data_IF_231315664289
#
_entry.id   IF_231315664289
#
_cell.length_a   1.000
_cell.length_b   1.000
_cell.length_c   1.000
_cell.angle_alpha   90.00
_cell.angle_beta   90.00
_cell.angle_gamma   90.00
#
_symmetry.space_group_name_H-M   'P 1'
#
loop_
_entity.id
_entity.type
_entity.pdbx_description
1 polymer ?
#
# COMPACT_ATOMS: atom_id res chain seq x y z
N UNK A 1 10.21 6.91 -3.43
CA UNK A 1 10.86 6.24 -4.59
C UNK A 1 11.40 6.97 -5.12
N UNK A 2 12.58 6.69 -6.25
CA UNK A 2 13.58 7.63 -6.55
C UNK A 2 12.34 8.29 -7.27
N UNK A 3 12.71 9.63 -7.33
CA UNK A 3 11.56 10.83 -8.17
C UNK A 3 12.20 10.72 -9.28
N UNK A 4 11.50 11.09 -10.68
CA UNK A 4 11.61 10.84 -11.71
C UNK A 4 11.48 12.48 -12.60
N UNK A 5 9.99 13.08 -11.55
CA UNK A 5 10.62 14.67 -11.65
C UNK A 5 10.84 15.53 -10.88
N UNK A 6 11.82 16.61 -11.63
CA UNK A 6 12.12 18.21 -10.55
C UNK A 6 11.02 18.58 -9.71
N UNK A 7 11.36 18.91 -8.83
CA UNK A 7 10.22 19.67 -7.49
C UNK A 7 9.92 20.79 -8.12
N UNK A 8 10.34 21.47 -9.11
CA UNK A 8 9.93 23.16 -9.77
C UNK A 8 9.21 22.54 -10.32
N UNK A 9 7.88 23.44 -10.73
CA UNK A 9 7.21 23.33 -12.12
C UNK A 9 7.76 24.71 -13.08
N UNK A 10 6.95 24.15 -14.73
CA UNK A 10 7.23 25.55 -15.43
C UNK A 10 6.25 26.18 -14.86
N UNK A 11 6.61 27.29 -15.74
CA UNK A 11 5.36 28.38 -15.66
C UNK A 11 3.88 28.75 -15.90
N UNK A 12 3.63 27.45 -16.76
CA UNK A 12 2.29 26.87 -16.68
C UNK A 12 1.30 26.07 -15.84
N UNK A 13 2.63 25.61 -14.74
CA UNK A 13 2.00 24.86 -13.72
C UNK A 13 2.47 23.23 -14.02
N UNK A 14 2.85 23.01 -15.40
CA UNK A 14 3.29 21.43 -15.32
C UNK A 14 4.89 21.22 -15.02
N UNK A 15 4.46 19.75 -14.97
CA UNK A 15 5.89 19.06 -14.39
C UNK A 15 7.00 19.11 -15.41
N UNK A 16 8.05 18.84 -14.52
CA UNK A 16 9.68 18.64 -15.45
C UNK A 16 10.19 17.53 -15.35
N UNK A 17 10.30 16.98 -16.16
CA UNK A 17 10.97 16.03 -15.89
C UNK A 17 12.64 16.23 -15.90
N UNK A 18 13.18 15.26 -15.09
CA UNK A 18 14.63 15.43 -14.51
C UNK A 18 15.82 14.71 -15.73
N UNK A 19 14.70 13.64 -17.11
CA UNK A 19 15.78 13.39 -17.86
C UNK A 19 14.96 13.86 -19.22
N UNK A 20 16.02 14.15 -20.29
CA UNK A 20 15.29 14.41 -21.42
C UNK A 20 14.34 13.39 -22.32
N UNK A 21 13.10 14.00 -22.68
CA UNK A 21 11.94 12.45 -22.85
C UNK A 21 12.73 12.43 -24.54
N UNK A 22 13.27 13.08 -24.94
CA UNK A 22 13.72 12.54 -26.34
C UNK A 22 14.87 11.95 -26.59
N UNK A 23 15.05 10.71 -26.70
CA UNK A 23 16.35 9.73 -26.32
C UNK A 23 17.43 10.25 -28.41
N UNK A 24 16.61 10.56 -29.23
CA UNK A 24 17.39 11.16 -30.32
C UNK A 24 17.73 12.51 -30.43
N UNK A 25 18.70 13.62 -30.42
CA UNK A 25 19.13 14.54 -30.30
C UNK A 25 18.74 14.84 -31.93
N UNK A 26 17.68 16.26 -31.62
CA UNK A 26 17.47 17.30 -33.00
C UNK A 26 16.15 16.36 -33.54
N UNK A 27 15.51 15.24 -32.99
CA UNK A 27 14.29 15.03 -33.56
C UNK A 27 12.90 15.25 -32.49
N UNK A 28 12.35 16.01 -32.97
CA UNK A 28 11.34 16.74 -32.11
C UNK A 28 10.89 17.77 -30.49
N UNK A 29 10.02 17.47 -30.31
CA UNK A 29 9.41 17.98 -29.24
C UNK A 29 8.57 16.88 -28.42
N UNK A 30 8.60 16.72 -27.08
CA UNK A 30 7.80 15.97 -26.50
C UNK A 30 6.39 16.57 -26.72
N UNK A 31 5.53 15.31 -27.52
CA UNK A 31 4.43 15.43 -27.71
C UNK A 31 3.61 16.30 -26.22
N UNK A 32 2.29 17.11 -26.68
CA UNK A 32 1.64 17.66 -25.65
C UNK A 32 0.99 16.18 -24.40
N UNK A 33 0.89 15.01 -24.91
CA UNK A 33 0.88 13.89 -24.08
C UNK A 33 1.69 13.48 -22.93
N UNK A 34 3.03 13.74 -23.49
CA UNK A 34 4.04 13.13 -22.83
C UNK A 34 4.45 14.39 -21.52
N UNK A 35 3.84 15.51 -22.01
CA UNK A 35 4.00 16.56 -20.80
C UNK A 35 2.76 16.54 -20.09
N UNK A 36 1.57 15.99 -20.66
CA UNK A 36 0.89 15.64 -19.44
C UNK A 36 0.97 14.13 -18.41
N UNK A 37 1.61 13.74 -18.90
CA UNK A 37 2.05 12.24 -18.19
C UNK A 37 3.43 12.46 -17.07
N UNK A 38 3.99 13.55 -17.43
CA UNK A 38 5.17 14.08 -16.77
C UNK A 38 4.31 14.82 -15.39
N UNK A 39 3.41 15.84 -15.67
CA UNK A 39 2.38 16.56 -15.09
C UNK A 39 1.87 15.78 -13.63
N UNK A 40 1.40 14.79 -14.15
CA UNK A 40 0.46 13.20 -13.36
C UNK A 40 1.61 12.90 -12.74
N UNK A 41 2.76 12.58 -13.07
CA UNK A 41 3.80 11.93 -12.30
C UNK A 41 4.41 12.66 -10.71
N UNK A 42 4.53 14.14 -11.83
CA UNK A 42 5.13 14.90 -10.66
C UNK A 42 4.50 15.08 -9.60
N UNK A 43 2.63 15.20 -9.93
CA UNK A 43 1.80 15.55 -8.51
C UNK A 43 1.44 14.08 -7.85
N UNK A 44 1.66 12.93 -8.76
CA UNK A 44 1.79 11.60 -7.42
C UNK A 44 2.97 11.74 -6.79
N UNK A 45 4.30 12.08 -6.81
CA UNK A 45 5.61 11.96 -6.35
C UNK A 45 5.35 13.10 -4.82
N UNK A 46 4.58 14.32 -5.32
CA UNK A 46 4.68 15.27 -4.36
C UNK A 46 3.52 14.75 -3.69
N UNK A 47 2.21 14.31 -3.85
CA UNK A 47 1.78 13.69 -2.82
C UNK A 47 1.41 12.80 -2.04
N UNK A 48 2.81 11.49 -2.41
CA UNK A 48 3.58 10.98 -2.15
C UNK A 48 4.57 11.43 -0.57
N UNK A 49 5.15 12.34 -1.52
CA UNK A 49 6.14 13.15 -0.19
C UNK A 49 5.65 14.26 0.76
N UNK A 50 4.25 14.34 0.65
CA UNK A 50 3.53 14.76 0.90
C UNK A 50 2.71 13.91 2.00
N UNK A 51 3.18 12.75 2.32
CA UNK A 51 2.23 11.40 3.18
C UNK A 51 0.53 11.61 2.33
N UNK A 52 0.20 12.39 1.45
CA UNK A 52 -1.11 12.22 1.12
C UNK A 52 -1.45 10.88 0.36
N UNK A 53 -0.66 9.75 0.19
CA UNK A 53 -0.95 8.76 -0.34
C UNK A 53 -0.66 8.00 1.11
N UNK A 54 -1.73 6.95 0.44
CA UNK A 54 -1.87 6.08 1.52
C UNK A 54 -1.53 4.50 0.98
N UNK A 55 -0.41 3.40 0.99
CA UNK A 55 -0.07 2.31 0.77
C UNK A 55 -1.04 1.32 0.89
N UNK A 56 -1.63 0.82 0.64
CA UNK A 56 -2.45 -0.87 1.22
C UNK A 56 -1.89 -1.74 0.76
N UNK A 57 -1.31 -2.68 1.82
CA UNK A 57 -0.33 -4.13 1.33
C UNK A 57 -1.79 -4.69 1.24
N UNK A 58 -2.73 -4.90 0.41
CA UNK A 58 -3.59 -5.74 0.47
C UNK A 58 -4.59 -5.09 -0.54
N UNK A 59 -5.42 -5.47 -0.84
CA UNK A 59 -6.91 -5.43 -1.61
C UNK A 59 -8.42 -6.31 -1.02
N UNK A 60 -9.25 -5.59 -1.49
CA UNK A 60 -10.93 -6.73 -1.85
C UNK A 60 -10.73 -7.90 -2.46
N UNK A 61 -11.15 -8.63 -2.14
CA UNK A 61 -10.32 -10.18 -2.06
C UNK A 61 -9.00 -10.76 -2.05
N UNK A 62 -8.03 -10.18 -1.19
CA UNK A 62 -7.31 -11.10 -0.72
C UNK A 62 -7.23 -11.80 -0.08
N UNK A 63 -6.26 -13.07 -0.46
CA UNK A 63 -6.11 -13.77 1.13
C UNK A 63 -5.31 -13.33 2.16
N UNK A 64 -6.11 -13.68 2.96
CA UNK A 64 -4.85 -12.71 4.36
C UNK A 64 -4.99 -14.11 5.60
N UNK A 65 -3.87 -14.48 6.16
CA UNK A 65 -3.67 -15.87 7.29
C UNK A 65 -3.81 -15.08 9.02
N UNK A 66 -4.63 -15.48 9.13
CA UNK A 66 -5.11 -14.95 11.23
C UNK A 66 -4.33 -16.44 11.34
N UNK A 67 -3.50 -15.97 12.97
CA UNK A 67 -3.15 -17.07 13.61
C UNK A 67 -4.20 -16.60 14.62
N UNK A 68 -4.72 -17.66 15.13
CA UNK A 68 -5.71 -17.83 16.61
C UNK A 68 -4.96 -19.43 17.45
N UNK A 69 -4.40 -18.73 18.35
CA UNK A 69 -3.42 -19.81 18.76
C UNK A 69 -4.50 -21.07 19.93
N UNK A 70 -4.19 -21.76 20.47
CA UNK A 70 -4.81 -22.79 20.64
C UNK A 70 -6.14 -23.76 20.10
N UNK A 71 -6.15 -23.24 18.72
CA UNK A 71 -6.83 -24.24 17.81
C UNK A 71 -6.00 -25.50 17.06
N UNK A 72 -6.57 -26.60 16.89
CA UNK A 72 -5.76 -27.83 16.10
C UNK A 72 -5.05 -27.26 15.07
N UNK A 73 -5.44 -26.11 14.00
CA UNK A 73 -5.11 -25.42 12.90
C UNK A 73 -4.85 -24.33 13.48
N UNK A 74 -3.96 -24.02 13.91
CA UNK A 74 -3.75 -22.41 14.51
C UNK A 74 -3.30 -21.22 13.15
N UNK A 75 -3.53 -21.40 12.12
CA UNK A 75 -3.47 -20.50 11.00
C UNK A 75 -4.23 -20.68 9.90
N UNK A 76 -5.28 -19.97 9.63
CA UNK A 76 -6.65 -19.80 9.12
C UNK A 76 -6.59 -18.73 8.34
N UNK A 77 -7.01 -19.28 7.10
CA UNK A 77 -7.03 -18.52 5.44
C UNK A 77 -8.31 -17.45 5.75
N UNK A 78 -8.45 -16.41 5.68
CA UNK A 78 -9.30 -15.22 5.84
C UNK A 78 -9.38 -14.20 4.60
N UNK A 79 -10.79 -14.01 3.77
CA UNK A 79 -10.51 -13.28 2.54
C UNK A 79 -10.99 -11.88 3.22
N UNK A 80 -10.55 -10.78 2.52
CA UNK A 80 -10.72 -9.29 2.17
C UNK A 80 -12.27 -9.05 1.95
N UNK A 81 -12.66 -8.69 2.61
CA UNK A 81 -14.53 -8.35 2.01
C UNK A 81 -14.35 -7.04 2.10
N UNK A 82 -13.92 -5.78 2.96
CA UNK A 82 -14.02 -4.19 2.93
C UNK A 82 -12.68 -3.99 3.17
N UNK A 83 -12.29 -2.52 3.08
CA UNK A 83 -11.59 -1.55 3.24
C UNK A 83 -12.23 -0.28 4.00
N UNK A 84 -12.12 0.16 5.26
CA UNK A 84 -12.74 1.18 5.71
C UNK A 84 -11.47 2.44 6.49
N UNK A 85 -11.99 3.24 5.96
CA UNK A 85 -10.94 4.26 6.58
C UNK A 85 -11.54 5.60 7.37
N UNK A 86 -11.05 5.12 9.02
CA UNK A 86 -11.74 5.92 10.40
C UNK A 86 -11.01 6.65 10.48
N UNK A 87 -11.72 7.85 11.14
CA UNK A 87 -11.15 8.71 11.77
C UNK A 87 -12.07 8.65 13.40
N UNK A 88 -10.92 8.39 14.20
CA UNK A 88 -11.37 8.03 15.66
C UNK A 88 -10.88 9.47 16.32
N UNK A 89 -11.46 10.30 17.30
CA UNK A 89 -12.01 11.56 18.28
C UNK A 89 -10.48 11.81 18.26
N UNK A 90 -8.98 11.40 18.33
CA UNK A 90 -7.89 11.73 18.22
C UNK A 90 -6.61 12.43 17.30
N UNK A 91 -7.35 12.47 16.42
CA UNK A 91 -7.00 12.95 14.78
C UNK A 91 -6.09 11.84 14.34
N UNK A 92 -6.10 10.63 14.76
CA UNK A 92 -5.60 9.35 14.21
C UNK A 92 -6.25 9.05 13.47
N UNK A 93 -6.24 8.55 11.72
CA UNK A 93 -6.76 7.47 10.97
C UNK A 93 -6.51 6.60 11.26
N UNK A 94 -7.13 5.15 11.02
CA UNK A 94 -6.64 4.18 10.95
C UNK A 94 -7.60 3.02 9.74
N UNK A 95 -6.78 2.64 9.18
CA UNK A 95 -7.39 1.46 8.28
C UNK A 95 -8.03 0.58 8.72
N UNK A 96 -9.18 0.03 8.87
CA UNK A 96 -10.03 -1.41 9.06
C UNK A 96 -10.11 -2.23 7.84
N UNK A 97 -9.69 -3.27 8.14
CA UNK A 97 -10.07 -4.30 6.98
C UNK A 97 -10.71 -5.49 7.96
N UNK A 98 -11.91 -5.85 7.27
CA UNK A 98 -12.56 -6.56 7.73
C UNK A 98 -12.86 -7.94 6.74
N UNK A 99 -12.83 -9.10 7.18
CA UNK A 99 -12.22 -10.09 6.67
C UNK A 99 -13.15 -11.47 7.05
N UNK A 100 -13.51 -12.53 6.02
CA UNK A 100 -14.21 -13.58 6.23
C UNK A 100 -13.25 -14.58 6.35
N UNK A 101 -13.83 -15.22 7.53
CA UNK A 101 -13.13 -17.06 7.16
C UNK A 101 -14.12 -17.56 7.79
N UNK A 102 -13.33 -19.03 8.06
CA UNK A 102 -14.18 -20.44 8.35
C UNK A 102 -15.26 -20.40 9.71
N UNK A 103 -14.42 -19.45 10.80
CA UNK A 103 -15.39 -18.79 12.13
C UNK A 103 -15.99 -17.39 11.82
N UNK A 104 -16.29 -17.28 10.88
CA UNK A 104 -17.62 -16.07 10.61
C UNK A 104 -16.14 -14.77 9.96
N UNK A 105 -17.31 -13.57 10.30
CA UNK A 105 -16.66 -12.21 10.29
C UNK A 105 -15.65 -11.63 11.00
N UNK A 106 -14.88 -11.45 10.68
CA UNK A 106 -13.53 -10.66 11.84
C UNK A 106 -12.77 -9.47 11.81
N UNK A 107 -12.51 -8.49 12.26
CA UNK A 107 -12.08 -7.29 11.62
C UNK A 107 -10.65 -6.92 12.43
N UNK A 108 -9.38 -6.67 11.27
CA UNK A 108 -8.29 -5.78 11.78
C UNK A 108 -7.71 -4.60 11.34
N UNK A 109 -6.90 -3.87 11.71
CA UNK A 109 -6.30 -3.08 11.57
C UNK A 109 -5.27 -3.16 10.66
N UNK A 110 -4.43 -2.08 9.66
CA UNK A 110 -3.58 -1.98 9.37
C UNK A 110 -2.42 -2.52 10.00
N UNK A 111 -2.21 -2.23 11.35
CA UNK A 111 -1.27 -2.16 12.10
C UNK A 111 -1.12 -3.24 12.81
N UNK A 112 -2.47 -3.89 12.77
CA UNK A 112 -2.11 -5.89 12.78
C UNK A 112 -1.45 -6.69 12.25
N UNK A 113 -1.05 -6.19 11.01
CA UNK A 113 -0.30 -6.50 9.72
C UNK A 113 1.14 -6.90 10.39
N UNK A 114 1.43 -8.77 10.21
CA UNK A 114 2.70 -9.21 10.39
C UNK A 114 3.26 -8.58 11.91
N UNK A 115 1.78 -8.80 12.93
CA UNK A 115 1.58 -9.31 13.90
C UNK A 115 0.55 -10.87 14.79
N UNK A 116 -1.09 -10.56 13.85
CA UNK A 116 -1.68 -11.08 14.22
C UNK A 116 -2.76 -11.64 12.40
N UNK A 117 -2.50 -10.81 11.60
CA UNK A 117 -2.77 -10.87 10.02
C UNK A 117 -1.61 -11.28 9.70
N UNK A 118 -1.10 -11.51 8.37
CA UNK A 118 0.19 -12.17 7.45
C UNK A 118 -0.45 -11.91 5.86
N UNK A 119 0.25 -11.62 4.99
CA UNK A 119 0.37 -11.43 3.68
C UNK A 119 0.51 -13.10 2.84
N UNK A 120 1.13 -13.30 3.70
CA UNK A 120 1.92 -14.64 3.57
C UNK A 120 1.40 -15.98 4.21
N UNK A 121 0.79 -16.87 3.66
CA UNK A 121 1.16 -18.20 4.77
C UNK A 121 2.57 -18.59 5.62
N UNK A 122 3.98 -18.40 4.94
CA UNK A 122 5.24 -18.63 5.31
C UNK A 122 5.48 -17.82 6.55
N UNK A 123 5.09 -16.25 5.87
CA UNK A 123 4.93 -15.43 7.41
C UNK A 123 4.49 -15.42 8.89
N UNK A 124 2.97 -16.37 8.49
CA UNK A 124 2.08 -16.62 9.32
C UNK A 124 2.67 -17.66 10.54
N UNK A 125 3.24 -19.17 9.51
CA UNK A 125 3.88 -20.20 9.84
C UNK A 125 5.20 -19.54 10.94
N UNK A 126 6.55 -18.60 10.06
CA UNK A 126 7.59 -18.35 10.85
C UNK A 126 7.02 -17.65 12.05
N UNK A 127 5.79 -16.62 12.37
CA UNK A 127 5.34 -15.85 13.37
C UNK A 127 4.61 -17.06 14.00
N UNK A 128 3.99 -18.14 14.35
CA UNK A 128 3.54 -19.19 14.91
C UNK A 128 4.63 -19.91 15.39
N UNK A 129 5.64 -20.06 14.51
CA UNK A 129 7.23 -20.86 15.25
C UNK A 129 8.15 -20.00 16.38
N UNK A 130 8.00 -18.67 16.12
CA UNK A 130 8.85 -17.81 17.23
C UNK A 130 7.94 -18.01 18.63
N UNK A 131 6.63 -17.58 18.11
CA UNK A 131 5.69 -17.79 19.81
C UNK A 131 5.74 -19.29 19.98
N UNK A 132 5.97 -20.43 19.73
CA UNK A 132 6.03 -21.82 20.53
C UNK A 132 6.95 -22.16 20.73
N UNK A 133 8.52 -21.08 20.28
CA UNK A 133 9.80 -21.37 20.51
C UNK A 133 10.21 -20.67 21.52
N UNK A 134 9.18 -19.55 22.30
CA UNK A 134 9.87 -18.53 23.18
C UNK A 134 9.51 -19.40 24.50
N UNK A 135 8.81 -20.60 24.52
CA UNK A 135 9.03 -21.16 25.89
C UNK A 135 10.35 -21.74 26.36
#
# INVERSE_FOLDING_TARGET
>A
MERLTENKRNSDGTGVSKQSLIDRPGKGYPSNYARYIVTRLAELEDLEEQGLLLRLPCKVGDTLYCITPYVKEPIIEAHVLQMNIKQFYNKRIIVRIDVMNKMGESCYFLDDIGKKIFLSREEAEAKLAEMEGAE
#
